data_IF_532186505291
#
_entry.id   IF_532186505291
#
_cell.length_a   1.000
_cell.length_b   1.000
_cell.length_c   1.000
_cell.angle_alpha   90.00
_cell.angle_beta   90.00
_cell.angle_gamma   90.00
#
_symmetry.space_group_name_H-M   'P 1'
#
loop_
_entity.id
_entity.type
_entity.pdbx_description
1 polymer ?
#
# COMPACT_ATOMS: atom_id res chain seq x y z
N UNK A 1 25.48 -24.02 3.29
CA UNK A 1 25.92 -22.28 3.31
C UNK A 1 26.20 -21.72 1.98
N UNK A 2 26.69 -22.60 0.97
CA UNK A 2 26.43 -22.79 -0.29
C UNK A 2 24.62 -22.76 -0.95
N UNK A 3 24.70 -24.07 -0.70
CA UNK A 3 23.40 -24.22 -0.92
C UNK A 3 22.13 -23.67 0.09
N UNK A 4 22.31 -22.74 0.89
CA UNK A 4 21.52 -22.09 1.47
C UNK A 4 21.22 -20.47 0.31
N UNK A 5 22.08 -20.17 0.52
CA UNK A 5 22.46 -18.66 -0.69
C UNK A 5 21.45 -19.36 -2.23
N UNK A 6 22.06 -20.68 -2.81
CA UNK A 6 21.29 -21.61 -3.85
C UNK A 6 19.65 -21.31 -3.34
N UNK A 7 19.32 -21.61 -2.72
CA UNK A 7 17.86 -21.88 -1.88
C UNK A 7 17.29 -20.46 -2.06
N UNK A 8 18.04 -19.50 -1.26
CA UNK A 8 17.43 -18.10 -1.47
C UNK A 8 17.52 -17.24 -2.61
N UNK A 9 18.40 -17.78 -3.48
CA UNK A 9 17.97 -17.35 -4.91
C UNK A 9 16.82 -17.85 -5.61
N UNK A 10 16.75 -19.37 -5.64
CA UNK A 10 15.65 -19.61 -5.87
C UNK A 10 14.09 -19.36 -5.63
N UNK A 11 14.18 -18.99 -4.41
CA UNK A 11 12.99 -18.08 -3.61
C UNK A 11 12.57 -16.59 -3.86
N UNK A 12 13.88 -16.34 -4.03
CA UNK A 12 13.68 -14.85 -4.64
C UNK A 12 13.11 -14.79 -5.82
N UNK A 13 13.88 -15.56 -6.61
CA UNK A 13 13.08 -15.58 -8.38
C UNK A 13 11.79 -15.61 -8.40
N UNK A 14 11.45 -16.65 -7.20
CA UNK A 14 9.34 -17.31 -6.94
C UNK A 14 9.03 -16.32 -6.54
N UNK A 15 9.74 -15.22 -5.79
CA UNK A 15 9.29 -14.08 -5.37
C UNK A 15 8.86 -12.59 -6.74
N UNK A 16 9.72 -12.60 -7.43
CA UNK A 16 9.52 -12.02 -7.99
C UNK A 16 8.98 -12.08 -9.46
N UNK A 17 8.75 -13.06 -9.63
CA UNK A 17 7.46 -13.83 -10.55
C UNK A 17 6.17 -13.30 -9.97
N UNK A 18 5.90 -13.49 -8.70
CA UNK A 18 4.48 -13.23 -7.93
C UNK A 18 4.15 -11.65 -7.46
N UNK A 19 4.92 -10.82 -7.56
CA UNK A 19 5.01 -9.29 -7.05
C UNK A 19 4.66 -8.52 -8.57
N UNK A 20 4.16 -7.56 -8.11
CA UNK A 20 4.27 -6.21 -8.97
C UNK A 20 4.26 -5.21 -8.29
N UNK A 21 5.20 -4.84 -7.28
CA UNK A 21 5.54 -3.83 -6.31
C UNK A 21 7.07 -3.26 -7.33
N UNK A 22 7.29 -1.98 -8.15
CA UNK A 22 8.46 -1.78 -8.96
C UNK A 22 9.42 -1.79 -7.75
N UNK A 23 9.47 -0.67 -6.50
CA UNK A 23 10.91 -0.69 -5.91
C UNK A 23 11.65 -1.66 -4.85
N UNK A 24 10.42 -2.52 -4.27
CA UNK A 24 11.14 -3.74 -4.01
C UNK A 24 11.47 -4.81 -4.79
N UNK A 25 11.24 -4.78 -6.08
CA UNK A 25 11.74 -6.15 -7.34
C UNK A 25 13.07 -5.44 -7.85
N UNK A 26 13.09 -4.06 -7.76
CA UNK A 26 14.37 -3.62 -8.22
C UNK A 26 15.74 -4.11 -7.58
N UNK A 27 15.31 -3.70 -5.91
CA UNK A 27 16.46 -3.90 -4.90
C UNK A 27 16.36 -5.41 -4.74
N UNK A 28 15.63 -6.37 -4.73
CA UNK A 28 15.66 -7.76 -4.89
C UNK A 28 16.67 -8.74 -5.79
N UNK A 29 16.07 -8.05 -7.23
CA UNK A 29 16.72 -8.50 -8.57
C UNK A 29 18.23 -7.67 -8.44
N UNK A 30 18.96 -6.91 -7.87
CA UNK A 30 20.45 -6.10 -7.81
C UNK A 30 20.70 -7.05 -6.57
N UNK A 31 20.44 -7.41 -5.74
CA UNK A 31 21.25 -8.65 -4.69
C UNK A 31 21.11 -9.83 -5.01
N UNK A 32 20.03 -10.23 -6.24
CA UNK A 32 20.15 -11.39 -6.64
C UNK A 32 21.01 -11.73 -7.43
N UNK A 33 21.33 -10.57 -8.52
CA UNK A 33 22.25 -10.21 -9.55
C UNK A 33 24.20 -10.58 -8.82
N UNK A 34 24.01 -10.00 -7.87
CA UNK A 34 24.96 -9.81 -7.18
C UNK A 34 25.36 -10.93 -6.26
N UNK A 35 24.41 -11.92 -5.75
CA UNK A 35 24.61 -13.52 -5.66
C UNK A 35 25.13 -13.72 -6.52
N UNK A 36 24.65 -14.33 -7.82
CA UNK A 36 24.95 -15.07 -8.05
C UNK A 36 26.02 -14.88 -9.33
N UNK A 37 27.02 -13.72 -9.21
CA UNK A 37 28.02 -13.03 -9.73
C UNK A 37 28.93 -13.49 -8.64
N UNK A 38 29.11 -13.73 -7.12
CA UNK A 38 29.89 -14.04 -6.24
C UNK A 38 30.01 -15.57 -6.15
N UNK A 39 28.70 -16.35 -6.58
CA UNK A 39 28.97 -17.85 -6.84
C UNK A 39 29.58 -18.37 -7.80
N UNK A 40 29.64 -17.32 -9.03
CA UNK A 40 29.97 -17.85 -10.30
C UNK A 40 31.66 -17.28 -9.93
N UNK A 41 31.68 -16.15 -9.86
CA UNK A 41 33.96 -16.15 -8.73
C UNK A 41 34.13 -16.82 -8.41
N UNK A 42 33.19 -17.35 -7.19
CA UNK A 42 34.05 -18.65 -6.56
C UNK A 42 34.04 -20.14 -6.98
N UNK A 43 33.60 -20.12 -8.02
CA UNK A 43 33.31 -21.68 -8.82
C UNK A 43 34.52 -21.47 -9.58
N UNK A 44 34.52 -20.18 -10.39
CA UNK A 44 35.66 -20.27 -11.79
C UNK A 44 37.23 -20.23 -10.53
N UNK A 45 37.37 -19.34 -9.48
CA UNK A 45 38.77 -19.49 -8.50
C UNK A 45 38.94 -20.80 -8.29
N UNK A 46 38.06 -21.76 -7.49
CA UNK A 46 38.70 -23.08 -7.53
C UNK A 46 38.72 -23.92 -8.41
N UNK A 47 38.45 -23.75 -9.34
CA UNK A 47 38.64 -24.51 -10.92
C UNK A 47 40.23 -23.55 -11.02
N UNK A 48 40.55 -22.50 -11.26
CA UNK A 48 41.70 -22.34 -11.54
C UNK A 48 42.98 -22.53 -11.36
N UNK A 49 42.98 -22.87 -9.60
CA UNK A 49 44.13 -23.33 -9.19
C UNK A 49 43.64 -22.80 -7.28
N UNK A 50 45.23 -22.45 -7.04
CA UNK A 50 45.20 -22.32 -5.72
C UNK A 50 44.23 -20.91 -5.44
N UNK A 51 43.41 -20.81 -4.21
CA UNK A 51 42.92 -19.80 -4.17
C UNK A 51 42.04 -19.60 -2.29
N UNK A 52 42.15 -18.55 -2.18
CA UNK A 52 41.91 -18.16 -0.80
C UNK A 52 40.39 -18.65 -0.06
N UNK A 53 40.70 -19.78 0.52
CA UNK A 53 38.84 -20.54 0.87
C UNK A 53 38.17 -19.40 1.86
N UNK A 54 39.14 -18.33 2.56
CA UNK A 54 38.49 -17.44 3.81
C UNK A 54 38.29 -16.53 2.71
N UNK A 55 38.57 -15.78 2.27
CA UNK A 55 38.05 -14.78 1.40
C UNK A 55 36.82 -15.23 0.30
N UNK A 56 37.07 -16.33 0.22
CA UNK A 56 35.57 -16.91 -1.05
C UNK A 56 34.51 -17.21 0.17
N UNK A 57 34.63 -17.67 1.38
CA UNK A 57 33.74 -17.90 2.39
C UNK A 57 33.25 -16.89 2.61
N UNK A 58 33.69 -15.45 3.05
CA UNK A 58 33.37 -14.71 3.53
C UNK A 58 32.83 -13.64 2.16
N UNK A 59 33.09 -13.46 0.80
CA UNK A 59 32.21 -13.29 -0.12
C UNK A 59 31.05 -13.76 -0.13
N UNK A 60 30.87 -15.17 -0.01
CA UNK A 60 29.73 -15.82 -0.13
C UNK A 60 28.30 -15.25 1.48
N UNK A 61 29.19 -15.25 2.05
CA UNK A 61 28.65 -15.05 3.24
C UNK A 61 27.96 -13.71 3.30
N UNK A 62 29.17 -12.64 3.41
CA UNK A 62 28.49 -11.47 2.85
C UNK A 62 26.79 -10.71 1.67
N UNK A 63 27.04 -11.91 0.45
CA UNK A 63 26.05 -12.12 -0.70
C UNK A 63 25.22 -12.54 0.01
N UNK A 64 24.91 -13.53 0.97
CA UNK A 64 23.75 -14.51 1.29
C UNK A 64 23.11 -13.68 2.46
N UNK A 65 23.80 -12.75 3.73
CA UNK A 65 23.05 -12.43 4.45
C UNK A 65 22.46 -10.57 3.54
N UNK A 66 23.26 -10.29 2.44
CA UNK A 66 22.62 -8.94 1.66
C UNK A 66 21.46 -9.47 0.89
N UNK A 67 21.18 -10.75 0.45
CA UNK A 67 20.15 -11.29 -0.12
C UNK A 67 18.90 -11.32 0.77
N UNK A 68 19.49 -12.01 2.33
CA UNK A 68 18.21 -12.45 3.04
C UNK A 68 17.40 -11.51 3.41
N UNK A 69 18.26 -9.87 3.53
CA UNK A 69 17.77 -8.84 4.30
C UNK A 69 16.85 -8.16 2.90
N UNK A 70 17.29 -8.48 1.81
CA UNK A 70 16.23 -8.05 0.95
C UNK A 70 14.75 -8.97 0.26
N UNK A 71 15.11 -10.26 0.81
CA UNK A 71 14.28 -11.12 0.66
C UNK A 71 13.00 -10.56 1.72
N UNK A 72 13.38 -10.84 2.98
CA UNK A 72 12.58 -10.63 4.38
C UNK A 72 11.65 -9.02 4.34
N UNK A 73 12.41 -8.06 3.57
CA UNK A 73 11.72 -6.81 3.30
C UNK A 73 10.73 -6.99 1.99
N UNK A 74 11.06 -7.53 0.92
CA UNK A 74 10.13 -8.26 -0.01
C UNK A 74 8.73 -8.84 0.16
N UNK A 75 9.25 -9.91 1.26
CA UNK A 75 8.06 -10.83 1.60
C UNK A 75 7.21 -10.02 2.65
N UNK A 76 7.78 -8.81 3.79
CA UNK A 76 7.23 -7.94 4.44
C UNK A 76 6.08 -7.53 3.97
N UNK A 77 6.57 -7.07 2.13
CA UNK A 77 5.73 -5.61 1.53
C UNK A 77 4.97 -6.45 1.17
N UNK A 78 5.29 -7.48 0.47
CA UNK A 78 3.90 -8.64 -0.20
C UNK A 78 2.60 -8.77 1.00
N UNK A 79 3.17 -9.04 2.01
CA UNK A 79 2.49 -9.61 3.18
C UNK A 79 1.35 -8.24 3.42
N UNK A 80 2.20 -7.01 3.45
CA UNK A 80 1.20 -5.82 3.92
C UNK A 80 0.37 -5.24 2.62
N UNK A 81 0.77 -5.64 1.13
CA UNK A 81 0.15 -5.39 0.05
C UNK A 81 -1.05 -6.61 0.06
N UNK A 82 -1.02 -7.61 0.44
CA UNK A 82 -2.22 -8.43 0.76
C UNK A 82 -3.23 -8.64 1.77
N UNK A 83 -2.41 -8.02 2.60
CA UNK A 83 -3.16 -7.51 3.96
C UNK A 83 -4.22 -6.33 3.63
N UNK A 84 -3.79 -5.51 2.58
CA UNK A 84 -4.45 -4.25 2.32
C UNK A 84 -5.49 -4.25 0.99
N UNK A 85 -5.09 -4.96 0.47
CA UNK A 85 -6.21 -5.65 -0.42
C UNK A 85 -7.17 -6.17 0.14
N UNK A 86 -7.46 -7.34 1.18
CA UNK A 86 -7.78 -8.12 2.24
C UNK A 86 -9.06 -6.50 2.68
N UNK A 87 -8.63 -5.60 2.92
CA UNK A 87 -9.30 -4.45 3.79
C UNK A 87 -10.02 -3.72 2.76
N UNK A 88 -9.15 -3.32 1.66
CA UNK A 88 -10.05 -2.58 0.66
C UNK A 88 -11.31 -2.72 -0.31
N UNK A 89 -12.07 -3.95 -0.39
CA UNK A 89 -12.90 -4.09 -0.56
C UNK A 89 -13.91 -3.26 0.49
N UNK A 90 -13.44 -4.07 1.42
CA UNK A 90 -14.50 -3.03 2.81
C UNK A 90 -14.59 -1.94 3.11
N UNK A 91 -12.91 -1.08 3.36
CA UNK A 91 -13.18 0.59 3.53
C UNK A 91 -13.97 0.66 1.98
N UNK A 92 -13.85 0.64 0.74
CA UNK A 92 -14.15 1.05 -0.85
C UNK A 92 -15.39 1.06 -0.42
N UNK A 93 -16.60 -0.12 -0.42
CA UNK A 93 -17.77 -0.41 0.44
C UNK A 93 -18.34 1.09 1.60
N UNK A 94 -17.92 0.76 2.41
CA UNK A 94 -18.50 1.31 3.69
C UNK A 94 -18.13 3.26 3.63
N UNK A 95 -17.16 3.37 2.61
CA UNK A 95 -16.60 4.80 1.95
C UNK A 95 -17.88 5.19 1.19
N UNK A 96 -18.10 4.32 0.20
CA UNK A 96 -19.06 4.27 -0.97
C UNK A 96 -20.86 4.53 -0.08
N UNK A 97 -20.95 4.12 0.53
CA UNK A 97 -22.14 4.00 1.74
C UNK A 97 -22.32 5.33 2.31
N UNK A 98 -21.03 5.61 2.76
CA UNK A 98 -21.10 7.13 3.80
C UNK A 98 -21.32 7.90 3.01
N UNK A 99 -20.96 8.09 1.37
CA UNK A 99 -20.78 9.30 0.42
C UNK A 99 -22.58 9.33 0.43
N UNK A 100 -23.48 7.87 -0.19
CA UNK A 100 -23.79 7.90 -0.65
C UNK A 100 -25.14 9.07 0.49
N UNK A 101 -24.76 8.37 1.76
CA UNK A 101 -25.68 8.68 3.14
C UNK A 101 -25.76 10.34 3.17
N UNK A 102 -24.19 10.76 2.85
CA UNK A 102 -24.16 12.25 3.24
C UNK A 102 -24.77 13.20 1.91
N UNK A 103 -24.79 12.33 1.10
CA UNK A 103 -25.42 13.30 -0.20
C UNK A 103 -27.14 13.12 -0.52
N UNK A 104 -27.78 11.76 0.06
CA UNK A 104 -28.98 11.89 -0.23
C UNK A 104 -29.22 13.29 1.10
N UNK A 105 -28.71 13.27 2.17
CA UNK A 105 -29.33 14.19 3.49
C UNK A 105 -29.00 16.17 3.29
N UNK A 106 -28.00 15.92 2.88
CA UNK A 106 -27.58 17.15 2.05
C UNK A 106 -28.49 17.64 0.90
N UNK A 107 -28.92 17.12 0.39
CA UNK A 107 -29.98 17.09 -1.41
C UNK A 107 -31.30 17.09 -0.66
N UNK A 108 -31.55 16.54 0.11
CA UNK A 108 -32.74 16.87 1.25
C UNK A 108 -33.16 18.31 1.73
N UNK A 109 -32.13 18.21 2.24
CA UNK A 109 -31.93 19.59 3.18
C UNK A 109 -31.29 20.98 2.38
N UNK A 110 -30.99 20.97 1.27
CA UNK A 110 -30.20 21.98 0.61
C UNK A 110 -30.33 23.47 0.63
N UNK A 111 -31.63 23.79 1.56
CA UNK A 111 -31.61 24.83 1.88
C UNK A 111 -31.34 25.64 3.55
N UNK A 112 -31.15 24.26 4.08
CA UNK A 112 -30.24 24.77 5.26
C UNK A 112 -28.80 24.47 5.55
N UNK A 113 -28.32 23.43 4.66
CA UNK A 113 -27.16 23.33 4.89
C UNK A 113 -25.93 23.60 4.32
N UNK A 114 -25.15 24.60 4.73
CA UNK A 114 -24.25 25.40 4.44
C UNK A 114 -22.86 24.62 3.74
N UNK A 115 -21.95 25.96 3.22
CA UNK A 115 -21.04 25.50 2.14
C UNK A 115 -20.14 24.62 2.90
N UNK A 116 -20.01 24.38 4.24
CA UNK A 116 -18.34 23.46 5.00
C UNK A 116 -18.89 21.65 4.29
N UNK A 117 -19.88 21.76 4.77
CA UNK A 117 -20.59 20.29 4.49
C UNK A 117 -20.25 19.87 3.16
N UNK A 118 -21.07 20.54 2.26
CA UNK A 118 -20.76 20.47 0.76
C UNK A 118 -19.68 20.30 0.31
N UNK A 119 -18.25 21.06 0.42
CA UNK A 119 -16.84 21.04 0.61
C UNK A 119 -16.62 20.08 0.65
N UNK A 120 -16.71 19.09 2.11
CA UNK A 120 -16.24 17.80 2.84
C UNK A 120 -16.76 16.74 1.76
N UNK A 121 -18.05 16.89 1.43
CA UNK A 121 -19.04 15.36 0.63
C UNK A 121 -17.82 15.56 -1.06
N UNK A 122 -18.00 17.14 -1.64
CA UNK A 122 -16.71 16.95 -2.64
C UNK A 122 -15.45 16.37 -2.55
N UNK A 123 -14.74 16.82 -1.26
CA UNK A 123 -13.23 16.28 -1.08
C UNK A 123 -13.52 14.54 -0.77
N UNK A 124 -14.59 14.10 -0.20
CA UNK A 124 -15.02 12.68 0.15
C UNK A 124 -14.54 12.20 -1.65
N UNK A 125 -15.93 12.17 -2.33
CA UNK A 125 -15.58 11.56 -3.67
C UNK A 125 -14.51 11.80 -4.38
N UNK A 126 -13.75 12.98 -4.21
CA UNK A 126 -12.05 12.98 -4.69
C UNK A 126 -11.20 12.24 -4.15
N UNK A 127 -11.29 11.87 -3.38
CA UNK A 127 -10.86 10.71 -1.94
C UNK A 127 -11.16 8.92 -2.90
N UNK A 128 -12.67 9.00 -3.17
CA UNK A 128 -12.88 7.78 -3.16
C UNK A 128 -12.27 7.16 -4.79
N UNK A 129 -12.55 8.27 -5.59
CA UNK A 129 -12.01 8.31 -7.12
C UNK A 129 -10.71 8.02 -7.04
N UNK A 130 -9.91 8.57 -6.01
CA UNK A 130 -8.37 8.37 -6.24
C UNK A 130 -8.18 6.73 -5.80
N UNK A 131 -8.95 6.47 -4.84
CA UNK A 131 -8.88 4.85 -3.64
C UNK A 131 -9.28 3.88 -5.19
N UNK A 132 -10.16 4.31 -6.02
CA UNK A 132 -10.23 3.42 -7.05
C UNK A 132 -9.53 3.02 -8.48
N UNK A 133 -8.59 4.34 -8.56
CA UNK A 133 -7.49 4.43 -9.69
C UNK A 133 -6.48 3.52 -9.09
N UNK A 134 -6.23 3.48 -7.40
CA UNK A 134 -5.01 3.13 -7.04
C UNK A 134 -5.13 1.69 -6.78
N UNK A 135 -6.31 1.17 -6.47
CA UNK A 135 -7.13 -0.57 -6.41
C UNK A 135 -6.08 -1.67 -6.99
N UNK A 136 -5.64 -1.34 -8.43
CA UNK A 136 -4.96 -2.34 -9.34
C UNK A 136 -3.85 -2.17 -8.86
N UNK A 137 -3.03 -0.78 -8.49
CA UNK A 137 -1.41 -0.81 -8.63
C UNK A 137 -1.37 -0.43 -7.17
N UNK A 138 -1.77 0.04 -6.31
CA UNK A 138 -0.84 0.37 -4.99
C UNK A 138 -2.62 -0.02 -3.92
N UNK A 139 -2.67 -1.06 -3.30
CA UNK A 139 -4.02 -1.47 -2.37
C UNK A 139 -3.63 -0.51 -1.27
N UNK A 140 -2.15 -0.49 -0.74
CA UNK A 140 -1.81 0.40 0.63
C UNK A 140 -2.69 1.77 0.67
N UNK A 141 -1.87 2.89 -0.40
CA UNK A 141 -2.29 4.01 -1.06
C UNK A 141 -3.92 3.66 -1.25
N UNK A 142 -4.72 3.01 -1.90
CA UNK A 142 -5.72 2.74 -2.26
C UNK A 142 -6.40 2.50 -0.80
N UNK A 143 -6.57 1.80 0.14
CA UNK A 143 -6.63 1.86 1.53
C UNK A 143 -6.71 2.57 2.10
N UNK A 144 -5.42 3.71 2.40
CA UNK A 144 -5.84 4.97 3.05
C UNK A 144 -6.68 5.84 2.22
N UNK A 145 -6.79 6.15 0.86
CA UNK A 145 -7.55 6.68 -0.02
C UNK A 145 -9.27 6.65 0.69
N UNK A 146 -9.75 5.54 0.41
CA UNK A 146 -10.96 5.10 1.03
C UNK A 146 -11.21 4.99 2.62
N UNK A 147 -10.33 4.70 3.14
CA UNK A 147 -10.56 5.45 4.92
C UNK A 147 -11.31 7.16 4.79
N UNK A 148 -9.56 7.78 4.23
CA UNK A 148 -10.50 9.31 4.59
C UNK A 148 -11.38 9.84 3.46
N UNK A 149 -12.02 9.27 2.50
CA UNK A 149 -13.29 9.37 1.79
C UNK A 149 -14.27 8.99 2.94
N UNK A 150 -14.39 7.93 3.88
CA UNK A 150 -14.96 7.42 4.64
C UNK A 150 -15.23 8.96 5.91
N UNK A 151 -14.21 8.85 6.21
CA UNK A 151 -13.96 9.89 7.34
C UNK A 151 -14.58 11.57 6.90
N UNK A 152 -14.33 11.84 6.05
CA UNK A 152 -14.71 12.77 5.24
C UNK A 152 -16.32 13.03 5.08
N UNK A 153 -16.76 11.90 4.55
CA UNK A 153 -18.09 12.22 4.47
C UNK A 153 -19.05 11.98 5.83
N UNK A 154 -18.37 10.61 6.88
CA UNK A 154 -19.18 11.04 8.34
C UNK A 154 -18.95 12.78 8.78
N UNK A 155 -17.90 13.44 8.40
CA UNK A 155 -18.20 14.82 8.85
C UNK A 155 -19.15 15.65 7.92
N UNK A 156 -18.93 15.04 6.45
CA UNK A 156 -20.11 16.03 5.71
C UNK A 156 -21.47 16.11 6.07
N UNK A 157 -21.76 14.45 6.98
CA UNK A 157 -23.04 14.25 7.37
C UNK A 157 -23.13 14.96 8.52
N UNK A 158 -22.40 14.85 9.56
CA UNK A 158 -22.14 15.63 10.80
C UNK A 158 -22.26 17.11 10.87
N UNK A 159 -21.61 18.19 9.74
CA UNK A 159 -21.80 19.18 9.18
C UNK A 159 -23.04 19.49 9.28
N UNK A 160 -23.48 18.91 8.08
CA UNK A 160 -25.03 18.94 7.27
C UNK A 160 -26.05 19.17 8.35
N UNK A 161 -26.18 17.98 9.78
CA UNK A 161 -26.81 18.08 10.60
C UNK A 161 -27.02 19.27 11.74
N UNK A 162 -25.98 19.45 11.76
CA UNK A 162 -25.46 20.55 12.65
C UNK A 162 -26.10 22.05 12.11
N UNK A 163 -26.09 21.86 10.59
CA UNK A 163 -26.78 23.25 9.92
C UNK A 163 -27.76 23.14 9.80
N UNK A 164 -28.95 21.96 9.61
CA UNK A 164 -30.49 21.62 9.71
C UNK A 164 -30.78 21.82 11.13
N UNK A 165 -29.97 21.24 12.48
CA UNK A 165 -30.49 21.74 13.59
C UNK A 165 -30.45 23.50 14.13
N UNK A 166 -29.95 23.88 13.47
CA UNK A 166 -29.22 25.65 13.58
C UNK A 166 -30.57 26.28 12.99
N UNK A 167 -31.13 25.71 11.59
CA UNK A 167 -31.58 26.09 10.90
C UNK A 167 -33.04 26.28 11.52
N UNK A 168 -33.59 25.17 12.30
CA UNK A 168 -34.96 24.74 12.55
C UNK A 168 -35.16 25.33 14.34
N UNK A 169 -33.74 25.91 14.92
CA UNK A 169 -33.66 26.50 16.12
C UNK A 169 -34.51 27.90 15.90
N UNK A 170 -35.02 29.01 17.51
CA UNK A 170 -35.73 29.63 17.58
C UNK A 170 -35.12 31.17 17.03
N UNK A 171 -34.03 31.17 16.05
CA UNK A 171 -34.03 31.94 15.60
C UNK A 171 -33.26 31.83 14.06
N UNK A 172 -33.76 30.78 13.61
CA UNK A 172 -33.89 30.34 12.32
C UNK A 172 -35.03 31.18 11.26
N UNK A 173 -35.27 31.18 9.55
CA UNK A 173 -36.53 32.06 9.03
C UNK A 173 -37.37 31.81 8.83
N UNK A 174 -37.37 30.31 9.49
CA UNK A 174 -38.49 29.60 9.69
C UNK A 174 -39.45 29.37 10.77
N UNK A 175 -39.41 30.34 11.41
CA UNK A 175 -40.50 30.94 13.01
C UNK A 175 -41.51 31.85 12.20
#
# INVERSE_FOLDING_TARGET
>A
RSSDLETDLADARGLLEGTTQATSTADLRGRIARAEAVLTDVREATAAGPYDPVDALRRVEEADVALDEALAGAREQEAGGRRARSLLDQAMLTARSAIAAATDYITTHRGAVGAQARTRLAEAHRRWEQARQLADGDAQGALAQAQQADALARQAQGLAEQDVRGFQGPGGPGG
#
